data_IF_711948783126
#
_entry.id   IF_711948783126
#
_cell.length_a   1.000
_cell.length_b   1.000
_cell.length_c   1.000
_cell.angle_alpha   90.00
_cell.angle_beta   90.00
_cell.angle_gamma   90.00
#
_symmetry.space_group_name_H-M   'P 1'
#
loop_
_entity.id
_entity.type
_entity.pdbx_description
1 polymer ?
#
# COMPACT_ATOMS: atom_id res chain seq x y z
N UNK A 1 -14.39 7.18 -7.41
CA UNK A 1 -12.91 5.83 -7.48
C UNK A 1 -12.62 6.35 -6.08
N UNK A 2 -12.04 4.97 -5.37
CA UNK A 2 -12.41 4.69 -4.24
C UNK A 2 -10.62 4.77 -3.96
N UNK A 3 -9.70 5.17 -4.52
CA UNK A 3 -8.29 5.15 -4.14
C UNK A 3 -7.98 7.03 -4.63
N UNK A 4 -6.65 7.15 -4.10
CA UNK A 4 -6.48 9.19 -3.88
C UNK A 4 -6.01 9.08 -5.59
N UNK A 5 -5.79 9.96 -6.26
CA UNK A 5 -5.11 10.57 -7.80
C UNK A 5 -3.78 9.98 -7.62
N UNK A 6 -3.00 10.14 -6.11
CA UNK A 6 -1.42 9.93 -5.76
C UNK A 6 -1.43 8.53 -5.72
N UNK A 7 -2.06 7.81 -5.28
CA UNK A 7 -1.99 6.49 -5.25
C UNK A 7 -2.48 5.98 -6.29
N UNK A 8 -2.99 6.41 -7.86
CA UNK A 8 -3.49 6.50 -9.11
C UNK A 8 -1.91 6.37 -9.84
N UNK A 9 -1.13 7.43 -9.47
CA UNK A 9 0.08 7.56 -9.90
C UNK A 9 1.00 7.00 -9.63
N UNK A 10 1.19 6.39 -8.42
CA UNK A 10 2.16 5.37 -7.90
C UNK A 10 1.77 4.06 -8.96
N UNK A 11 0.58 3.78 -8.93
CA UNK A 11 -0.20 2.60 -10.15
C UNK A 11 0.58 2.55 -11.11
N UNK A 12 0.41 3.96 -11.90
CA UNK A 12 0.99 3.93 -13.12
C UNK A 12 2.16 3.86 -13.46
N UNK A 13 3.16 4.63 -12.57
CA UNK A 13 4.83 4.26 -12.54
C UNK A 13 4.98 2.51 -12.28
N UNK A 14 4.27 2.27 -11.19
CA UNK A 14 4.66 1.00 -10.72
C UNK A 14 4.58 0.09 -12.12
N UNK A 15 3.40 0.06 -12.90
CA UNK A 15 3.21 -0.95 -13.95
C UNK A 15 4.18 -0.35 -15.07
N UNK A 16 4.77 0.73 -15.56
CA UNK A 16 5.68 1.10 -16.41
C UNK A 16 7.12 0.89 -15.72
N UNK A 17 7.50 0.84 -14.50
CA UNK A 17 8.84 0.39 -14.20
C UNK A 17 8.49 -0.67 -13.10
N UNK A 18 8.40 -1.98 -14.00
CA UNK A 18 8.03 -3.29 -13.23
C UNK A 18 9.02 -3.73 -12.30
N UNK A 19 10.02 -3.53 -12.56
CA UNK A 19 11.71 -3.77 -12.53
C UNK A 19 11.67 -3.17 -11.15
N UNK A 20 11.25 -1.82 -10.85
CA UNK A 20 11.65 -1.33 -10.14
C UNK A 20 10.46 -1.64 -8.61
N UNK A 21 10.98 -0.88 -7.36
CA UNK A 21 9.82 -1.01 -6.19
C UNK A 21 9.60 0.73 -5.74
N UNK A 22 7.83 0.78 -5.87
CA UNK A 22 7.76 1.90 -5.89
C UNK A 22 7.76 2.08 -3.69
N UNK A 23 8.60 3.25 -3.52
CA UNK A 23 9.21 3.26 -1.78
C UNK A 23 7.74 4.07 -1.57
N UNK A 24 7.53 5.29 -2.05
CA UNK A 24 6.63 6.79 -1.64
C UNK A 24 6.23 7.22 -2.78
N UNK A 25 5.17 8.39 -2.64
CA UNK A 25 5.29 9.70 -3.55
C UNK A 25 4.71 11.03 -2.37
N UNK A 26 4.96 12.06 -3.07
CA UNK A 26 4.45 13.35 -2.56
C UNK A 26 4.06 14.40 -3.91
N UNK A 27 3.31 15.49 -3.48
CA UNK A 27 2.58 16.45 -4.41
C UNK A 27 3.82 17.20 -5.11
N UNK A 28 3.45 17.75 -5.91
CA UNK A 28 4.81 18.67 -6.37
C UNK A 28 4.00 20.26 -6.68
N UNK A 29 2.65 19.87 -7.24
CA UNK A 29 1.94 20.85 -8.08
C UNK A 29 0.80 20.69 -8.37
N UNK A 30 -0.22 21.73 -8.74
CA UNK A 30 -1.46 21.29 -9.48
C UNK A 30 -2.04 22.94 -10.31
N UNK A 31 -2.20 22.37 -11.60
CA UNK A 31 -2.99 23.21 -12.20
C UNK A 31 -4.86 22.88 -12.18
N UNK A 32 -5.67 23.37 -13.01
CA UNK A 32 -7.43 23.75 -13.23
C UNK A 32 -7.55 22.06 -13.38
N UNK A 33 -6.21 21.07 -13.98
CA UNK A 33 -7.28 19.61 -14.61
C UNK A 33 -6.25 18.78 -14.13
N UNK A 34 -4.98 18.82 -14.01
CA UNK A 34 -3.83 17.97 -13.43
C UNK A 34 -3.78 18.37 -12.12
N UNK A 35 -3.14 17.04 -11.76
CA UNK A 35 -2.02 17.25 -10.11
C UNK A 35 -0.78 16.47 -10.31
N UNK A 36 0.21 17.05 -10.24
CA UNK A 36 1.66 16.77 -10.13
C UNK A 36 2.49 15.87 -8.87
N UNK A 37 2.70 14.35 -9.19
CA UNK A 37 3.37 14.24 -7.88
C UNK A 37 4.65 13.02 -8.43
N UNK A 38 5.70 13.32 -7.40
CA UNK A 38 7.13 13.03 -7.92
C UNK A 38 6.90 11.49 -7.12
N UNK A 39 7.27 10.14 -8.02
CA UNK A 39 7.22 8.80 -7.43
C UNK A 39 8.23 8.42 -7.06
N UNK A 40 9.13 8.12 -5.66
CA UNK A 40 10.53 7.70 -5.29
C UNK A 40 10.61 6.05 -5.60
N UNK A 41 11.11 5.60 -6.79
CA UNK A 41 11.60 4.14 -6.82
C UNK A 41 12.64 3.84 -6.43
N UNK A 42 12.80 2.63 -6.07
CA UNK A 42 14.06 1.75 -5.70
C UNK A 42 14.29 0.50 -6.64
N UNK A 43 15.33 0.31 -6.91
CA UNK A 43 16.08 -0.87 -7.53
C UNK A 43 16.63 -2.07 -6.75
N UNK A 44 15.69 -3.27 -6.83
CA UNK A 44 16.08 -3.98 -6.02
C UNK A 44 17.16 -4.92 -6.74
N UNK A 45 18.06 -4.99 -7.67
CA UNK A 45 18.85 -5.43 -7.80
C UNK A 45 20.15 -4.46 -8.22
N UNK A 46 19.95 -3.37 -7.40
CA UNK A 46 21.50 -3.02 -7.42
C UNK A 46 22.16 -3.45 -6.16
N UNK A 47 23.79 -3.63 -6.38
CA UNK A 47 24.34 -4.07 -5.28
C UNK A 47 24.77 -3.23 -3.95
N UNK A 48 24.40 -1.92 -4.38
CA UNK A 48 24.10 -0.71 -3.23
C UNK A 48 22.63 -0.97 -2.34
N UNK A 49 21.54 -0.95 -2.97
CA UNK A 49 20.71 -1.14 -2.13
C UNK A 49 20.57 -2.68 -1.42
N UNK A 50 21.08 -3.78 -2.13
CA UNK A 50 20.73 -5.46 -1.24
C UNK A 50 21.99 -5.05 -0.27
N UNK A 51 23.19 -4.59 -0.36
CA UNK A 51 24.17 -4.59 1.08
C UNK A 51 23.88 -3.07 1.98
N UNK A 52 22.98 -2.71 1.34
CA UNK A 52 22.80 -1.19 2.69
C UNK A 52 21.61 -1.73 3.47
N UNK A 53 21.53 -2.48 4.84
CA UNK A 53 20.74 -2.73 6.26
C UNK A 53 19.73 -1.76 6.34
N UNK A 54 19.49 -0.52 6.04
CA UNK A 54 18.25 0.36 5.99
C UNK A 54 17.60 0.10 5.25
N UNK A 55 17.66 0.17 3.93
CA UNK A 55 16.87 -0.07 3.05
C UNK A 55 16.76 -1.83 2.37
N UNK A 56 17.18 -2.26 2.10
CA UNK A 56 17.43 -3.78 1.86
C UNK A 56 15.95 -4.78 1.97
N UNK A 57 15.54 -4.02 2.87
CA UNK A 57 14.06 -4.96 3.32
C UNK A 57 13.21 -4.63 2.22
N UNK A 58 13.19 -3.78 1.24
CA UNK A 58 12.66 -3.37 0.29
C UNK A 58 12.98 -4.68 -0.79
N UNK A 59 13.96 -5.39 -0.99
CA UNK A 59 14.68 -5.96 -1.61
C UNK A 59 13.59 -7.72 -1.59
N UNK A 60 12.77 -8.17 -0.24
CA UNK A 60 12.49 -9.28 -0.07
C UNK A 60 11.31 -9.45 -0.82
N UNK A 61 11.00 -10.60 -1.82
CA UNK A 61 10.10 -11.03 -3.01
C UNK A 61 8.60 -10.16 -2.01
N UNK A 62 8.53 -10.10 -1.10
CA UNK A 62 6.86 -10.08 0.09
C UNK A 62 6.70 -8.97 -0.04
N UNK A 63 7.77 -7.75 -0.79
CA UNK A 63 7.30 -6.54 -1.27
C UNK A 63 6.80 -6.12 -2.77
N UNK A 64 7.45 -6.48 -3.64
CA UNK A 64 6.50 -6.78 -4.67
C UNK A 64 5.37 -6.03 -5.03
N UNK A 65 5.22 -4.72 -5.98
CA UNK A 65 3.78 -4.39 -6.24
C UNK A 65 3.41 -3.90 -5.15
N UNK A 66 4.11 -3.37 -4.21
CA UNK A 66 3.18 -2.58 -2.90
C UNK A 66 2.18 -1.73 -3.16
N UNK A 67 2.41 -0.74 -4.38
CA UNK A 67 0.96 0.33 -4.77
C UNK A 67 -0.04 -0.41 -5.13
N UNK A 68 -0.23 -1.69 -5.86
CA UNK A 68 -1.56 -2.46 -6.26
C UNK A 68 -2.12 -2.89 -5.03
N UNK A 69 -1.36 -3.09 -4.13
CA UNK A 69 -1.86 -4.13 -2.76
C UNK A 69 -1.67 -2.82 -1.82
N UNK A 70 -1.93 -1.96 -1.51
CA UNK A 70 -2.01 -1.37 -0.91
C UNK A 70 -1.32 -0.83 0.30
N UNK A 71 0.04 -0.87 0.35
CA UNK A 71 1.05 -1.02 1.36
C UNK A 71 2.34 0.10 1.34
N UNK A 72 1.91 1.18 0.39
CA UNK A 72 2.45 2.60 0.20
C UNK A 72 1.57 3.33 1.19
N UNK A 73 2.16 4.63 1.39
CA UNK A 73 1.44 5.59 2.31
C UNK A 73 0.19 6.27 1.78
N UNK A 74 0.62 6.36 0.08
CA UNK A 74 -1.19 7.15 0.11
C UNK A 74 -1.86 6.32 -0.10
N UNK A 75 -1.55 4.62 -0.22
CA UNK A 75 -2.95 3.99 -0.65
C UNK A 75 -3.13 2.95 0.76
N UNK A 76 -2.11 2.67 1.83
CA UNK A 76 -2.60 2.43 2.98
C UNK A 76 -3.55 3.39 3.57
N UNK A 77 -3.59 4.79 3.54
CA UNK A 77 -4.74 5.42 3.30
C UNK A 77 -6.38 5.15 3.05
N UNK A 78 -6.40 5.08 1.62
CA UNK A 78 -7.38 4.53 1.52
C UNK A 78 -7.98 3.34 1.75
N UNK A 79 -7.11 2.26 2.35
CA UNK A 79 -7.70 1.47 3.55
C UNK A 79 -8.27 1.42 4.70
N UNK A 80 -8.11 2.92 5.41
CA UNK A 80 -8.99 3.24 6.14
C UNK A 80 -8.41 2.71 7.52
N UNK A 81 -7.13 2.06 7.70
CA UNK A 81 -6.51 1.87 8.98
C UNK A 81 -6.71 2.80 9.56
N UNK A 82 -6.46 2.64 11.22
CA UNK A 82 -6.42 3.29 12.47
C UNK A 82 -6.69 2.77 13.77
N UNK A 83 -6.72 3.21 14.80
CA UNK A 83 -7.20 2.89 16.28
C UNK A 83 -8.53 3.99 16.27
N UNK A 84 -9.10 2.98 17.73
CA UNK A 84 -10.34 3.87 18.29
C UNK A 84 -11.32 3.45 17.81
N UNK A 85 -12.42 4.25 18.01
CA UNK A 85 -14.06 4.07 18.02
C UNK A 85 -14.55 4.58 16.02
N UNK A 86 -13.29 4.90 15.68
CA UNK A 86 -13.71 5.83 13.96
C UNK A 86 -13.30 4.53 13.38
N UNK A 87 -12.57 3.62 13.76
CA UNK A 87 -12.21 2.89 12.77
C UNK A 87 -12.58 1.23 12.92
N UNK A 88 -13.75 0.81 13.53
CA UNK A 88 -14.44 0.02 13.51
C UNK A 88 -14.49 -1.07 12.62
N UNK A 89 -14.67 -0.82 11.63
CA UNK A 89 -14.86 -1.48 10.20
C UNK A 89 -13.63 -2.20 9.74
N UNK A 90 -12.53 -1.55 10.18
CA UNK A 90 -10.93 -2.25 9.78
C UNK A 90 -10.22 -2.88 10.59
N UNK A 91 -11.18 -3.39 11.89
CA UNK A 91 -10.78 -3.85 13.17
C UNK A 91 -9.84 -5.30 12.59
N UNK A 92 -8.46 -5.19 12.77
CA UNK A 92 -7.96 -6.68 12.57
C UNK A 92 -6.80 -6.40 11.19
N UNK A 93 -7.14 -7.05 9.94
CA UNK A 93 -6.28 -7.55 9.06
C UNK A 93 -6.57 -6.13 7.74
N UNK A 94 -8.19 -5.74 8.25
CA UNK A 94 -8.63 -5.28 6.86
C UNK A 94 -10.37 -5.45 7.04
N UNK A 95 -11.11 -4.56 6.11
CA UNK A 95 -12.26 -4.41 6.35
C UNK A 95 -12.91 -6.16 5.79
N UNK A 96 -12.59 -6.46 4.67
CA UNK A 96 -12.98 -7.97 4.96
C UNK A 96 -13.04 -9.04 5.22
N UNK A 97 -11.37 -8.71 6.22
CA UNK A 97 -11.28 -9.88 6.60
C UNK A 97 -11.95 -10.15 7.95
N UNK A 98 -12.46 -8.12 8.77
CA UNK A 98 -13.78 -7.98 9.91
C UNK A 98 -14.71 -8.19 9.63
N UNK A 99 -15.03 -8.00 8.26
CA UNK A 99 -16.41 -8.81 7.68
C UNK A 99 -16.76 -10.42 7.74
N UNK A 100 -16.05 -10.85 7.78
CA UNK A 100 -15.84 -12.06 7.44
C UNK A 100 -15.54 -13.06 9.00
N UNK A 101 -14.90 -12.27 9.90
CA UNK A 101 -15.25 -13.08 11.03
C UNK A 101 -16.52 -12.45 11.67
N UNK A 102 -16.89 -11.44 11.63
CA UNK A 102 -18.24 -10.81 12.17
C UNK A 102 -19.59 -11.94 11.06
N UNK A 103 -19.05 -12.59 9.89
CA UNK A 103 -20.24 -13.11 9.34
C UNK A 103 -19.65 -14.64 9.42
N UNK A 104 -18.82 -15.30 10.01
CA UNK A 104 -18.40 -16.60 10.47
C UNK A 104 -19.22 -17.13 11.97
N UNK A 105 -19.94 -17.96 11.65
CA UNK A 105 -20.46 -18.80 12.95
C UNK A 105 -19.34 -19.66 13.63
N UNK A 106 -19.18 -19.58 14.56
CA UNK A 106 -18.25 -20.12 15.10
C UNK A 106 -18.84 -21.40 16.54
N UNK A 107 -18.91 -22.82 15.65
CA UNK A 107 -19.39 -23.91 15.77
C UNK A 107 -18.21 -24.65 16.59
N UNK A 108 -18.14 -24.74 18.59
CA UNK A 108 -17.54 -25.06 19.41
C UNK A 108 -18.04 -26.88 18.96
N UNK A 109 -17.02 -28.25 19.14
CA UNK A 109 -17.54 -29.28 19.58
C UNK A 109 -18.51 -29.56 20.77
N UNK A 110 -18.14 -28.87 21.64
CA UNK A 110 -19.38 -28.92 23.09
C UNK A 110 -19.75 -27.65 22.84
N UNK A 111 -20.68 -28.09 23.25
CA UNK A 111 -21.65 -26.11 23.55
C UNK A 111 -21.80 -26.17 25.02
#
# INVERSE_FOLDING_TARGET
YQRSLQATAEERVGRKCGNLRVLNSYWVNQDSTYKYFEIILVDPSHKAIRRDARINWIVNPVHKRREARGLTSATKKNRGFGKGHGFHKTIGSGRRANWKRRNTLSLRRYR
#
